data_IF_763824198221
#
_entry.id   IF_763824198221
#
_cell.length_a   1.000
_cell.length_b   1.000
_cell.length_c   1.000
_cell.angle_alpha   90.00
_cell.angle_beta   90.00
_cell.angle_gamma   90.00
#
_symmetry.space_group_name_H-M   'P 1'
#
loop_
_entity.id
_entity.type
_entity.pdbx_description
1 polymer ?
#
# COMPACT_ATOMS: atom_id res chain seq x y z
N UNK A 1 -9.12 -21.42 -5.52
CA UNK A 1 -10.35 -22.23 -4.80
C UNK A 1 -10.54 -21.64 -3.82
N UNK A 2 -11.87 -21.26 -3.69
CA UNK A 2 -13.07 -20.96 -2.57
C UNK A 2 -13.11 -21.79 -1.99
N UNK A 3 -12.72 -22.07 -0.75
CA UNK A 3 -12.82 -23.63 -0.25
C UNK A 3 -14.51 -23.47 0.41
N UNK A 4 -14.87 -22.44 0.16
CA UNK A 4 -16.18 -22.50 1.27
C UNK A 4 -17.33 -21.32 0.18
N UNK A 5 -18.11 -22.10 -0.63
CA UNK A 5 -19.19 -20.86 -1.38
C UNK A 5 -19.84 -19.76 -0.71
N UNK A 6 -20.08 -20.11 0.93
CA UNK A 6 -20.50 -18.54 1.60
C UNK A 6 -19.48 -17.72 2.16
N UNK A 7 -18.17 -17.85 1.60
CA UNK A 7 -17.07 -16.88 2.06
C UNK A 7 -17.25 -15.92 0.92
N UNK A 8 -17.81 -14.61 1.12
CA UNK A 8 -17.65 -13.14 0.73
C UNK A 8 -16.77 -12.67 1.14
N UNK A 9 -15.38 -12.68 0.73
CA UNK A 9 -14.21 -11.56 1.45
C UNK A 9 -14.13 -10.42 0.42
N UNK A 10 -14.50 -9.43 1.17
CA UNK A 10 -14.86 -7.96 0.17
C UNK A 10 -13.33 -7.29 1.00
N UNK A 11 -12.45 -7.84 1.64
CA UNK A 11 -11.18 -6.85 2.66
C UNK A 11 -9.95 -7.12 1.94
N UNK A 12 -9.68 -7.00 0.82
CA UNK A 12 -9.19 -7.50 0.15
C UNK A 12 -7.63 -6.21 -0.11
N UNK A 13 -8.09 -4.85 0.49
CA UNK A 13 -7.08 -3.87 0.80
C UNK A 13 -6.67 -3.98 2.60
N UNK A 14 -7.09 -4.71 3.20
CA UNK A 14 -6.48 -5.40 4.54
C UNK A 14 -5.11 -6.46 4.38
N UNK A 15 -6.07 -7.53 3.39
CA UNK A 15 -4.79 -8.68 2.49
C UNK A 15 -5.83 -9.11 1.84
N UNK A 16 -4.72 -10.24 0.69
CA UNK A 16 -5.36 -11.18 0.07
C UNK A 16 -4.86 -12.30 0.36
N UNK A 17 -5.80 -13.43 0.14
CA UNK A 17 -5.54 -14.85 -0.15
C UNK A 17 -4.53 -14.98 -0.86
N UNK A 18 -3.19 -15.73 -0.41
CA UNK A 18 -2.07 -16.17 -1.73
C UNK A 18 -2.61 -17.11 -2.59
N UNK A 19 -1.97 -16.09 -3.54
CA UNK A 19 -2.31 -17.60 -4.64
C UNK A 19 -1.51 -18.63 -4.57
N UNK A 20 -2.31 -19.80 -4.92
CA UNK A 20 -1.83 -21.32 -5.19
C UNK A 20 -0.42 -21.38 -5.46
N UNK A 21 -0.27 -20.92 -6.68
CA UNK A 21 0.71 -20.57 -7.96
C UNK A 21 2.41 -20.45 -6.76
N UNK A 22 2.04 -19.29 -5.84
CA UNK A 22 2.98 -18.59 -5.30
C UNK A 22 3.33 -19.66 -3.90
N UNK A 23 2.46 -20.21 -3.11
CA UNK A 23 2.69 -21.24 -2.40
C UNK A 23 3.27 -22.17 -2.88
N UNK A 24 3.16 -22.86 -4.02
CA UNK A 24 4.04 -24.03 -4.68
C UNK A 24 5.56 -23.23 -5.22
N UNK A 25 5.18 -22.21 -5.33
CA UNK A 25 6.79 -21.74 -5.80
C UNK A 25 7.86 -21.35 -4.42
N UNK A 26 7.01 -20.99 -3.45
CA UNK A 26 7.40 -21.06 -1.66
C UNK A 26 8.46 -22.03 -1.27
N UNK A 27 7.14 -23.10 -1.43
CA UNK A 27 7.57 -24.61 -0.80
C UNK A 27 9.09 -24.99 -1.60
N UNK A 28 8.81 -25.00 -3.04
CA UNK A 28 9.34 -25.73 -3.58
C UNK A 28 11.16 -24.99 -3.69
N UNK A 29 11.07 -23.42 -3.37
CA UNK A 29 12.12 -22.92 -3.10
C UNK A 29 12.57 -22.98 -2.12
N UNK A 30 12.33 -23.06 -0.67
CA UNK A 30 12.82 -23.57 0.47
C UNK A 30 12.99 -24.99 0.42
N UNK A 31 12.74 -26.18 -0.08
CA UNK A 31 12.62 -27.19 -0.16
C UNK A 31 14.64 -27.66 -1.09
N UNK A 32 14.01 -26.97 -2.51
CA UNK A 32 14.59 -27.27 -3.55
C UNK A 32 16.49 -26.22 -3.81
N UNK A 33 16.30 -24.93 -2.95
CA UNK A 33 16.94 -23.69 -3.24
C UNK A 33 17.43 -23.07 -1.73
N UNK A 34 17.78 -24.27 -0.79
CA UNK A 34 17.89 -23.61 0.28
C UNK A 34 19.20 -23.08 0.90
N UNK A 35 19.75 -22.71 0.14
CA UNK A 35 21.22 -22.38 0.03
C UNK A 35 21.54 -20.94 0.60
N UNK A 36 22.88 -20.70 0.94
CA UNK A 36 22.43 -19.26 1.22
C UNK A 36 23.13 -18.26 0.11
N UNK A 37 22.18 -17.38 -0.31
CA UNK A 37 23.18 -16.35 -2.02
C UNK A 37 24.04 -16.01 -1.56
N UNK A 38 25.31 -15.75 -0.32
CA UNK A 38 26.22 -14.79 -0.17
C UNK A 38 27.13 -15.98 0.01
N UNK A 39 26.66 -17.64 -0.19
CA UNK A 39 27.78 -18.37 -0.36
C UNK A 39 28.31 -18.44 -1.67
N UNK A 40 29.89 -18.80 -2.08
CA UNK A 40 30.18 -19.05 -2.96
C UNK A 40 30.50 -20.37 -3.79
N UNK A 41 29.56 -21.70 -3.01
CA UNK A 41 29.71 -22.36 -3.63
C UNK A 41 28.49 -23.00 -4.24
N UNK A 42 28.72 -24.41 -5.00
CA UNK A 42 27.29 -24.71 -5.56
C UNK A 42 25.86 -24.12 -5.51
N UNK A 43 25.34 -24.90 -4.31
CA UNK A 43 23.58 -24.43 -3.51
C UNK A 43 24.00 -22.65 -3.40
N UNK A 44 24.69 -22.17 -2.78
CA UNK A 44 24.57 -20.63 -2.74
C UNK A 44 24.26 -19.78 -4.05
N UNK A 45 25.27 -19.83 -5.23
CA UNK A 45 25.17 -19.59 -6.44
C UNK A 45 23.71 -19.97 -7.14
N UNK A 46 23.07 -20.87 -6.57
CA UNK A 46 22.12 -21.41 -7.25
C UNK A 46 20.85 -20.38 -6.76
N UNK A 47 21.02 -20.71 -5.51
CA UNK A 47 19.85 -19.46 -4.66
C UNK A 47 20.21 -17.82 -5.21
N UNK A 48 21.37 -17.54 -5.26
CA UNK A 48 21.67 -16.09 -5.73
C UNK A 48 20.90 -16.05 -7.41
N UNK A 49 21.33 -16.89 -8.21
CA UNK A 49 20.47 -16.76 -9.23
C UNK A 49 18.97 -16.51 -9.02
N UNK A 50 18.68 -17.05 -8.21
CA UNK A 50 17.04 -17.45 -8.48
C UNK A 50 16.85 -16.38 -7.35
N UNK A 51 17.39 -15.68 -6.65
CA UNK A 51 16.68 -14.01 -6.07
C UNK A 51 17.39 -12.97 -7.05
N UNK A 52 17.87 -12.81 -8.50
CA UNK A 52 18.54 -11.65 -9.08
C UNK A 52 17.29 -12.02 -10.38
N UNK A 53 16.98 -13.52 -10.63
CA UNK A 53 15.74 -13.40 -10.73
C UNK A 53 14.66 -12.91 -10.59
N UNK A 54 13.91 -13.22 -9.53
CA UNK A 54 13.13 -12.32 -8.56
C UNK A 54 13.27 -11.12 -8.36
N UNK A 55 14.23 -10.46 -8.20
CA UNK A 55 14.33 -9.38 -8.22
C UNK A 55 14.37 -8.12 -9.52
N UNK A 56 14.66 -8.65 -10.41
CA UNK A 56 14.72 -8.50 -11.85
C UNK A 56 13.24 -8.52 -12.59
N UNK A 57 12.42 -9.64 -11.82
CA UNK A 57 10.93 -9.60 -12.34
C UNK A 57 10.08 -9.03 -11.31
N UNK A 58 10.24 -8.29 -10.10
CA UNK A 58 9.63 -7.31 -9.29
C UNK A 58 9.89 -5.92 -10.31
N UNK A 59 11.26 -5.35 -10.55
CA UNK A 59 12.00 -4.65 -10.69
C UNK A 59 11.16 -4.19 -12.41
N UNK A 60 10.68 -5.13 -13.44
CA UNK A 60 10.39 -4.88 -14.92
C UNK A 60 8.74 -4.57 -14.30
N UNK A 61 8.24 -4.66 -13.34
CA UNK A 61 6.68 -4.62 -13.38
C UNK A 61 6.81 -3.25 -12.48
N UNK A 62 7.67 -2.47 -11.91
CA UNK A 62 8.04 -1.30 -11.59
C UNK A 62 8.89 -0.11 -12.55
N UNK A 63 8.54 -0.73 -14.11
CA UNK A 63 9.88 0.19 -14.97
C UNK A 63 10.81 0.41 -14.16
N UNK A 64 11.87 -0.14 -13.55
CA UNK A 64 13.02 0.21 -12.60
C UNK A 64 13.77 -0.80 -12.98
N UNK A 65 15.17 -0.47 -13.14
CA UNK A 65 16.54 -1.24 -12.86
C UNK A 65 16.72 -2.00 -11.69
N UNK A 66 17.46 -3.77 -12.18
CA UNK A 66 17.09 -4.65 -11.28
C UNK A 66 18.49 -4.01 -9.98
N UNK A 67 19.18 -3.23 -9.93
CA UNK A 67 19.84 -2.54 -8.82
C UNK A 67 19.35 -1.34 -8.33
N UNK A 68 18.10 -1.34 -8.04
CA UNK A 68 17.48 -0.18 -7.99
C UNK A 68 15.61 -0.79 -6.99
N UNK A 69 15.95 -1.89 -7.01
CA UNK A 69 14.76 -2.76 -6.14
C UNK A 69 15.41 -3.78 -5.04
N UNK A 70 15.33 -3.54 -3.88
CA UNK A 70 15.62 -4.30 -2.60
C UNK A 70 14.49 -4.75 -2.39
N UNK A 71 14.51 -6.52 -1.30
CA UNK A 71 13.89 -6.93 -0.83
C UNK A 71 13.40 -6.04 0.50
N UNK A 72 12.31 -6.31 1.29
CA UNK A 72 12.08 -5.83 2.57
C UNK A 72 11.29 -6.46 3.23
N UNK A 73 11.09 -6.88 4.49
CA UNK A 73 10.05 -7.67 5.39
C UNK A 73 8.81 -7.32 4.78
N UNK A 74 8.10 -5.71 4.59
CA UNK A 74 6.78 -5.98 4.49
C UNK A 74 7.00 -3.89 4.08
N UNK A 75 5.86 -3.43 3.73
CA UNK A 75 5.42 -2.06 3.28
C UNK A 75 6.78 -0.75 4.41
N UNK A 76 5.96 -0.96 5.51
CA UNK A 76 6.33 -0.86 6.55
C UNK A 76 7.83 -0.26 6.77
N UNK A 77 8.80 -1.89 6.60
CA UNK A 77 9.53 -1.79 6.87
C UNK A 77 10.39 -0.63 5.59
N UNK A 78 9.89 -0.40 4.38
CA UNK A 78 10.39 0.04 2.90
C UNK A 78 10.10 1.28 3.50
N UNK A 79 8.43 1.70 4.06
CA UNK A 79 8.90 3.01 4.61
C UNK A 79 9.09 3.82 5.18
N UNK A 80 10.02 3.22 6.24
CA UNK A 80 11.05 3.42 7.63
C UNK A 80 11.98 3.66 7.04
N UNK A 81 12.70 2.91 6.13
CA UNK A 81 14.16 2.45 5.31
C UNK A 81 14.42 3.93 4.56
N UNK A 82 13.19 4.35 3.54
CA UNK A 82 13.21 5.41 2.91
C UNK A 82 13.12 6.50 3.54
N UNK A 83 12.26 6.87 4.28
CA UNK A 83 11.67 7.89 5.02
C UNK A 83 12.87 8.51 6.03
N UNK A 84 13.46 7.60 7.12
CA UNK A 84 14.29 7.85 7.94
C UNK A 84 15.43 7.81 7.20
N UNK A 85 16.29 6.86 6.15
CA UNK A 85 17.52 7.35 5.53
C UNK A 85 17.42 8.13 4.28
N UNK A 86 16.30 8.75 3.95
CA UNK A 86 16.60 9.78 3.01
C UNK A 86 16.46 11.57 4.09
N UNK A 87 16.23 11.39 5.18
CA UNK A 87 16.72 12.57 6.22
C UNK A 87 18.09 12.51 6.42
N UNK A 88 18.42 11.91 7.16
CA UNK A 88 20.00 11.91 7.42
C UNK A 88 21.11 12.87 6.49
N UNK A 89 21.04 12.25 5.42
CA UNK A 89 21.92 13.03 4.29
C UNK A 89 21.90 14.51 3.95
N UNK A 90 20.51 14.41 4.75
CA UNK A 90 20.13 15.87 4.09
C UNK A 90 19.73 16.86 5.06
N UNK A 91 19.84 16.41 6.43
CA UNK A 91 20.05 17.44 7.00
C UNK A 91 20.71 18.52 7.88
N UNK A 92 21.69 18.47 6.76
CA UNK A 92 22.54 19.85 6.46
C UNK A 92 22.27 20.88 5.90
N UNK A 93 21.49 20.66 5.23
CA UNK A 93 20.71 21.72 4.41
C UNK A 93 19.14 21.99 4.28
N UNK A 94 18.71 21.13 5.37
CA UNK A 94 17.12 21.83 5.79
C UNK A 94 16.49 20.89 6.87
N UNK A 95 15.86 21.19 7.28
CA UNK A 95 14.68 20.83 8.61
C UNK A 95 13.45 20.53 7.53
N UNK A 96 12.56 20.39 7.03
CA UNK A 96 11.19 20.43 6.28
C UNK A 96 10.98 19.29 5.29
N UNK A 97 9.72 19.08 5.93
CA UNK A 97 9.27 17.67 5.47
C UNK A 97 7.89 17.85 5.18
N UNK A 98 7.43 17.43 3.91
CA UNK A 98 6.49 17.64 3.27
C UNK A 98 5.37 16.16 2.88
N UNK A 99 4.57 16.18 3.46
CA UNK A 99 3.63 14.83 3.68
C UNK A 99 2.22 15.29 3.76
N UNK A 100 1.83 14.13 2.68
CA UNK A 100 0.08 13.84 2.72
C UNK A 100 -0.72 13.86 4.27
N UNK A 101 -1.54 14.08 4.21
CA UNK A 101 -2.42 14.24 6.00
C UNK A 101 -3.06 13.00 5.83
N UNK A 102 -3.32 11.75 5.18
CA UNK A 102 -4.17 10.56 4.86
C UNK A 102 -2.93 9.51 4.96
N UNK A 103 -1.92 10.09 5.12
CA UNK A 103 -1.28 8.41 5.07
C UNK A 103 -1.27 7.13 6.09
N UNK A 104 -0.46 6.02 5.67
CA UNK A 104 -0.92 4.77 6.46
C UNK A 104 -0.04 5.24 7.97
N UNK A 105 0.05 4.85 8.69
CA UNK A 105 0.72 4.74 10.27
C UNK A 105 2.37 4.57 10.20
N UNK A 106 2.68 3.31 9.00
CA UNK A 106 3.99 3.40 8.97
C UNK A 106 5.08 4.74 8.05
N UNK A 107 4.28 5.67 7.79
CA UNK A 107 4.59 6.93 7.04
C UNK A 107 4.48 7.62 8.01
N UNK A 108 3.36 7.66 8.84
CA UNK A 108 2.70 9.20 9.88
C UNK A 108 3.32 9.29 10.90
N UNK A 109 3.85 7.89 11.58
CA UNK A 109 4.91 7.71 12.71
C UNK A 109 6.26 8.35 12.72
N UNK A 110 6.68 7.39 11.68
CA UNK A 110 8.49 8.50 11.88
C UNK A 110 8.17 9.73 11.53
N UNK A 111 6.95 10.37 10.61
CA UNK A 111 6.98 11.65 10.53
C UNK A 111 6.85 12.64 11.45
N UNK A 112 5.97 12.19 12.71
CA UNK A 112 6.23 12.72 14.19
C UNK A 112 7.15 12.51 14.85
N UNK A 113 7.98 11.39 14.95
CA UNK A 113 9.21 11.02 15.68
C UNK A 113 9.96 12.32 14.60
N UNK A 114 9.97 12.41 13.75
CA UNK A 114 10.82 13.35 12.69
C UNK A 114 10.61 14.73 13.60
N UNK A 115 9.26 15.29 13.53
CA UNK A 115 9.02 16.14 14.43
C UNK A 115 9.52 16.54 15.59
N UNK A 116 8.89 15.38 16.22
CA UNK A 116 10.00 15.34 17.75
C UNK A 116 11.45 15.91 17.71
N UNK A 117 12.39 15.29 16.74
CA UNK A 117 13.30 15.40 16.92
C UNK A 117 13.96 17.13 16.24
N UNK A 118 12.78 18.08 15.93
CA UNK A 118 13.21 19.27 15.78
C UNK A 118 12.59 19.66 13.97
N UNK A 119 12.42 18.67 13.09
CA UNK A 119 11.89 19.22 12.00
C UNK A 119 10.91 19.39 11.70
N UNK A 120 10.38 20.29 10.72
CA UNK A 120 9.19 20.97 10.77
C UNK A 120 8.60 19.99 9.59
N UNK A 121 7.91 19.43 10.03
CA UNK A 121 6.74 18.74 9.07
C UNK A 121 5.14 19.35 8.76
N UNK A 122 5.03 19.29 7.74
CA UNK A 122 3.89 20.22 7.13
C UNK A 122 2.80 18.79 6.76
N UNK A 123 1.92 18.49 7.07
CA UNK A 123 0.90 17.69 6.86
C UNK A 123 -0.16 18.02 5.64
N UNK A 124 -0.36 17.95 4.84
CA UNK A 124 -1.60 18.48 3.92
C UNK A 124 -2.47 17.79 3.88
N UNK A 125 -3.62 18.07 4.29
CA UNK A 125 -5.11 17.58 4.48
C UNK A 125 -5.28 17.36 2.77
N UNK A 126 -5.70 16.45 2.67
CA UNK A 126 -7.03 16.12 1.85
C UNK A 126 -8.09 16.71 1.45
N UNK A 127 -8.17 17.24 0.33
CA UNK A 127 -9.60 17.72 0.15
C UNK A 127 -11.23 16.93 0.64
N UNK A 128 -11.98 17.48 0.77
CA UNK A 128 -13.44 16.65 1.11
C UNK A 128 -13.88 15.62 0.37
N UNK A 129 -13.57 15.87 -1.00
CA UNK A 129 -13.51 14.24 -1.96
C UNK A 129 -12.84 13.40 -1.24
N UNK A 130 -11.37 13.39 -0.12
CA UNK A 130 -10.21 12.41 -0.34
C UNK A 130 -9.39 12.73 -1.62
N UNK A 131 -9.34 13.66 -1.92
CA UNK A 131 -8.07 13.65 -3.27
C UNK A 131 -6.90 14.13 -3.00
N UNK A 132 -6.01 14.49 -2.91
CA UNK A 132 -5.14 15.17 -2.23
C UNK A 132 -4.84 16.31 -3.19
N UNK A 133 -4.83 17.53 -2.64
CA UNK A 133 -4.66 19.02 -2.91
C UNK A 133 -3.02 18.79 -3.13
N UNK A 134 -2.55 18.47 -4.66
CA UNK A 134 -1.30 18.67 -5.46
C UNK A 134 -1.15 20.04 -5.32
N UNK A 135 -2.30 21.24 -5.31
CA UNK A 135 -1.51 22.27 -5.24
C UNK A 135 -1.04 23.38 -4.29
N UNK A 136 -1.88 22.83 -2.85
CA UNK A 136 -1.63 23.17 -1.76
C UNK A 136 -0.32 22.13 -1.35
N UNK A 137 -0.45 21.25 -1.78
CA UNK A 137 1.07 20.15 -1.52
C UNK A 137 2.03 20.47 -2.17
N UNK A 138 2.34 20.67 -3.59
CA UNK A 138 3.78 22.05 -3.71
C UNK A 138 3.55 23.39 -3.55
N UNK A 139 2.40 23.73 -2.91
CA UNK A 139 3.00 25.21 -2.18
C UNK A 139 3.51 24.93 -1.02
N UNK A 140 3.66 23.81 -0.24
CA UNK A 140 4.06 23.73 1.20
C UNK A 140 5.40 23.70 0.90
N UNK A 141 5.87 23.31 -0.23
CA UNK A 141 7.09 22.65 -0.77
C UNK A 141 8.19 23.88 -0.96
N UNK A 142 9.58 24.11 -0.80
CA UNK A 142 10.08 25.18 -0.35
C UNK A 142 11.65 25.04 -1.04
N UNK A 143 12.69 25.84 -0.46
CA UNK A 143 13.94 25.61 -0.84
C UNK A 143 15.01 24.62 1.01
N UNK A 144 14.06 24.73 1.53
CA UNK A 144 14.20 24.30 2.82
C UNK A 144 13.33 22.75 2.75
N UNK A 145 12.81 22.41 2.14
CA UNK A 145 12.39 20.88 1.97
C UNK A 145 13.31 20.03 1.39
N UNK A 146 13.68 19.12 2.48
CA UNK A 146 14.33 17.91 2.15
C UNK A 146 13.85 16.51 1.99
N UNK A 147 12.34 16.30 1.92
CA UNK A 147 11.24 15.15 1.78
C UNK A 147 10.19 15.97 1.47
N UNK A 148 9.32 14.90 0.60
CA UNK A 148 8.05 14.66 0.03
C UNK A 148 7.71 13.65 -0.17
N UNK A 149 6.44 13.51 0.82
CA UNK A 149 6.18 12.10 1.00
C UNK A 149 4.77 12.11 0.92
N UNK A 150 3.94 10.95 0.08
CA UNK A 150 2.58 10.80 -0.26
C UNK A 150 2.31 9.58 -0.77
N UNK A 151 0.82 8.77 -0.48
CA UNK A 151 0.66 7.32 -1.08
C UNK A 151 0.13 7.65 -2.48
N UNK A 152 0.35 6.98 -3.44
CA UNK A 152 -0.37 7.05 -4.61
C UNK A 152 -1.75 6.49 -4.47
N UNK A 153 -1.80 5.78 -4.33
CA UNK A 153 -3.31 4.93 -3.65
C UNK A 153 -3.47 4.72 -2.41
N UNK A 154 -4.94 5.79 -1.48
CA UNK A 154 -5.32 5.36 -0.50
C UNK A 154 -6.01 4.40 0.00
N UNK A 155 -5.47 3.67 1.03
CA UNK A 155 -6.04 2.60 1.55
C UNK A 155 -7.50 2.54 1.83
N UNK A 156 -7.81 3.33 2.41
CA UNK A 156 -9.12 3.21 2.99
C UNK A 156 -10.87 3.73 2.23
N UNK A 157 -10.43 5.04 1.29
CA UNK A 157 -10.52 5.76 0.37
C UNK A 157 -10.38 5.42 -1.33
N UNK A 158 -9.58 4.72 -1.74
CA UNK A 158 -9.30 4.51 -2.95
C UNK A 158 -8.88 5.47 -3.68
N UNK A 159 -8.95 7.01 -3.26
CA UNK A 159 -8.74 8.07 -3.94
C UNK A 159 -7.12 7.73 -4.37
N UNK A 160 -6.94 8.47 -5.56
CA UNK A 160 -5.66 8.26 -6.33
C UNK A 160 -4.69 9.35 -6.48
N UNK A 161 -3.33 9.54 -6.48
CA UNK A 161 -2.81 11.04 -6.79
C UNK A 161 -2.16 10.39 -8.34
N UNK A 162 -1.79 11.03 -9.98
CA UNK A 162 -0.66 11.08 -10.53
C UNK A 162 0.63 11.48 -9.62
N UNK A 163 1.30 10.07 -9.28
CA UNK A 163 3.00 10.71 -8.35
C UNK A 163 3.54 10.86 -8.96
N UNK A 164 3.59 10.37 -10.43
CA UNK A 164 5.12 10.99 -11.06
C UNK A 164 4.48 12.28 -11.47
N UNK A 165 3.58 12.77 -12.21
CA UNK A 165 3.46 14.21 -12.35
C UNK A 165 3.41 15.14 -10.99
N UNK A 166 3.14 14.86 -9.60
CA UNK A 166 3.59 15.46 -8.50
C UNK A 166 4.72 15.50 -8.43
N UNK A 167 5.45 14.34 -8.62
CA UNK A 167 7.15 14.61 -8.04
C UNK A 167 8.13 15.26 -8.98
N UNK A 168 7.27 15.51 -10.52
CA UNK A 168 8.15 15.88 -11.65
C UNK A 168 7.88 17.78 -11.14
N UNK A 169 6.87 17.77 -10.59
CA UNK A 169 6.33 19.33 -10.29
C UNK A 169 7.42 19.57 -8.85
N UNK A 170 7.25 18.74 -8.20
CA UNK A 170 8.06 18.97 -6.83
C UNK A 170 9.75 19.20 -7.39
N UNK A 171 10.75 18.28 -8.45
CA UNK A 171 11.11 18.22 -8.22
C UNK A 171 11.79 19.47 -9.22
N UNK A 172 10.58 19.79 -10.20
CA UNK A 172 10.82 21.36 -10.33
C UNK A 172 11.14 22.54 -9.69
N UNK A 173 10.46 22.66 -8.81
CA UNK A 173 10.45 23.44 -7.76
C UNK A 173 11.56 23.28 -7.21
N UNK A 174 12.19 22.48 -6.42
CA UNK A 174 13.15 21.97 -5.56
C UNK A 174 13.75 20.29 -5.79
N UNK A 175 14.54 20.46 -6.68
CA UNK A 175 15.62 19.11 -7.16
C UNK A 175 16.24 18.84 -6.03
N UNK A 176 16.49 19.41 -4.92
CA UNK A 176 17.30 18.89 -3.89
C UNK A 176 15.97 17.91 -3.24
N UNK A 177 14.78 17.94 -2.85
CA UNK A 177 13.82 17.47 -2.21
C UNK A 177 13.79 16.01 -2.64
N UNK A 178 14.41 14.71 -1.29
CA UNK A 178 13.34 13.34 -2.14
C UNK A 178 12.38 13.40 -2.10
N UNK A 179 11.71 12.70 -3.08
CA UNK A 179 10.27 11.71 -3.32
C UNK A 179 10.34 10.73 -2.71
N UNK A 180 9.27 10.75 -1.90
CA UNK A 180 8.75 9.00 -0.98
C UNK A 180 7.52 9.01 -1.74
N UNK A 181 7.16 7.80 -2.16
CA UNK A 181 5.28 6.91 -2.29
C UNK A 181 5.46 5.81 -2.36
N UNK A 182 4.37 5.49 -1.40
CA UNK A 182 3.79 4.39 -0.73
C UNK A 182 3.29 4.30 -1.55
N UNK A 183 3.55 3.03 -2.60
CA UNK A 183 2.55 2.62 -3.51
C UNK A 183 2.33 1.14 -3.32
N UNK A 184 1.85 0.75 -1.82
CA UNK A 184 1.62 -0.43 -1.02
C UNK A 184 -0.27 -0.80 -2.06
N UNK A 185 -1.04 0.43 -2.29
CA UNK A 185 -2.28 -0.09 -2.69
C UNK A 185 -2.24 0.29 -3.98
N UNK A 186 -1.37 1.00 -4.58
CA UNK A 186 -0.93 1.37 -6.05
C UNK A 186 -0.80 0.28 -7.14
N UNK A 187 0.69 -0.35 -7.01
CA UNK A 187 1.27 -1.65 -7.38
C UNK A 187 0.50 -2.50 -7.77
N UNK A 188 0.26 -2.93 -9.23
CA UNK A 188 -0.50 -4.03 -9.64
C UNK A 188 -1.74 -3.43 -9.93
N UNK A 189 -2.29 -2.49 -9.46
CA UNK A 189 -3.75 -2.10 -9.07
C UNK A 189 -3.94 -0.52 -10.44
N UNK A 190 -3.26 0.39 -10.29
CA UNK A 190 -2.80 1.60 -11.01
C UNK A 190 -1.85 1.44 -12.21
N UNK A 191 -1.62 1.75 -12.88
CA UNK A 191 -0.27 2.15 -13.78
C UNK A 191 0.80 2.48 -13.00
N UNK A 192 2.34 2.86 -12.70
CA UNK A 192 3.10 2.91 -12.07
C UNK A 192 4.61 3.44 -12.99
N UNK A 193 4.54 5.30 -12.81
CA UNK A 193 5.65 5.62 -13.52
C UNK A 193 6.36 6.43 -12.16
N UNK A 194 7.60 5.83 -12.28
CA UNK A 194 8.79 6.47 -11.09
C UNK A 194 9.34 7.52 -11.90
N UNK A 195 8.90 8.45 -12.98
CA UNK A 195 9.61 9.99 -12.86
C UNK A 195 9.44 10.68 -11.93
N UNK A 196 10.51 11.19 -11.42
CA UNK A 196 10.67 11.98 -10.67
C UNK A 196 10.83 11.57 -9.23
N UNK A 197 10.64 10.38 -8.65
CA UNK A 197 10.21 9.97 -7.80
C UNK A 197 11.64 9.24 -7.01
N UNK A 198 12.41 9.32 -6.08
CA UNK A 198 13.57 8.61 -5.39
C UNK A 198 13.63 7.34 -4.84
N UNK A 199 12.26 6.81 -4.39
CA UNK A 199 12.32 5.99 -3.42
C UNK A 199 10.56 5.42 -3.84
N UNK A 200 10.19 4.15 -3.56
CA UNK A 200 8.75 3.49 -3.74
C UNK A 200 8.44 2.06 -3.20
N UNK A 201 7.23 2.61 -2.21
CA UNK A 201 7.28 1.30 -1.12
C UNK A 201 6.00 0.22 -1.99
N UNK A 202 6.32 -1.12 -1.73
CA UNK A 202 5.69 -2.14 -2.25
C UNK A 202 5.14 -3.37 -1.08
N UNK A 203 3.99 -3.47 -1.10
CA UNK A 203 4.28 -5.20 -0.04
C UNK A 203 3.48 -6.11 -0.72
N UNK A 204 3.91 -7.60 -0.53
CA UNK A 204 3.25 -8.35 -1.31
C UNK A 204 1.90 -8.93 -1.01
N UNK A 205 1.78 -8.89 0.03
CA UNK A 205 0.40 -9.41 1.11
C UNK A 205 -1.02 -8.51 0.20
N UNK A 206 -0.84 -7.51 -0.50
CA UNK A 206 -1.83 -6.85 -1.17
C UNK A 206 -2.05 -7.14 -2.50
N UNK A 207 -1.25 -7.97 -3.34
CA UNK A 207 -1.24 -8.68 -4.41
C UNK A 207 -1.17 -10.38 -4.26
N UNK A 208 -1.45 -11.35 -3.82
CA UNK A 208 -1.45 -12.20 -3.56
C UNK A 208 -0.19 -13.18 -3.57
N UNK A 209 0.96 -12.19 -2.78
CA UNK A 209 2.06 -12.65 -2.17
C UNK A 209 1.47 -12.97 -0.77
N UNK A 210 2.59 -13.90 -0.02
CA UNK A 210 2.52 -13.86 1.63
C UNK A 210 2.78 -12.77 2.22
N UNK A 211 2.01 -12.32 3.49
CA UNK A 211 2.61 -11.64 4.39
C UNK A 211 4.05 -11.80 4.70
N UNK A 212 5.37 -10.91 5.03
CA UNK A 212 6.05 -10.77 5.77
C UNK A 212 7.36 -10.44 4.50
N UNK A 213 6.70 -10.46 2.85
CA UNK A 213 7.30 -9.62 1.96
C UNK A 213 7.02 -8.58 1.82
N UNK A 214 7.84 -7.53 0.93
CA UNK A 214 7.74 -6.35 0.61
C UNK A 214 9.09 -5.99 -0.21
N UNK A 215 8.97 -4.95 -1.04
CA UNK A 215 10.30 -4.19 -1.79
C UNK A 215 10.15 -2.79 -1.57
N UNK A 216 11.38 -2.24 -1.90
CA UNK A 216 11.45 -0.51 -1.95
C UNK A 216 12.51 -0.54 -3.04
N UNK A 217 12.16 0.14 -3.76
CA UNK A 217 12.83 1.11 -4.93
C UNK A 217 13.06 2.32 -4.42
N UNK A 218 14.87 2.26 -4.39
CA UNK A 218 15.26 3.65 -4.67
C UNK A 218 15.90 3.87 -6.45
N UNK A 219 15.71 4.94 -6.46
CA UNK A 219 16.30 5.69 -7.81
C UNK A 219 18.09 5.76 -7.81
N UNK A 220 18.66 4.91 -8.62
CA UNK A 220 20.02 5.20 -8.71
C UNK A 220 20.81 6.63 -8.60
N UNK A 221 21.49 6.38 -7.72
CA UNK A 221 22.06 7.63 -7.19
C UNK A 221 21.74 8.93 -5.58
N UNK A 222 20.08 7.98 -5.19
CA UNK A 222 19.51 8.45 -4.48
C UNK A 222 20.50 7.87 -2.92
N UNK A 223 21.12 8.82 -2.14
CA UNK A 223 21.66 8.90 -1.17
C UNK A 223 20.66 8.45 0.24
N UNK A 224 20.82 7.55 0.51
CA UNK A 224 19.94 7.32 1.84
C UNK A 224 21.17 6.64 3.06
N UNK A 225 20.97 6.86 4.17
CA UNK A 225 21.31 5.81 5.32
C UNK A 225 20.38 5.14 5.88
N UNK A 226 20.42 4.01 5.73
CA UNK A 226 19.66 2.92 6.18
C UNK A 226 19.70 2.95 7.83
N UNK A 227 18.34 2.63 8.41
CA UNK A 227 18.32 2.97 9.91
C UNK A 227 18.74 1.54 10.69
N UNK A 228 19.31 0.38 9.73
CA UNK A 228 19.31 -0.58 10.26
C UNK A 228 21.06 -1.35 10.21
N UNK A 229 21.63 -1.28 10.73
CA UNK A 229 23.38 -1.89 10.70
C UNK A 229 23.29 -3.55 11.04
N UNK A 230 24.28 -3.76 10.29
CA UNK A 230 24.29 -5.81 10.26
C UNK A 230 25.43 -6.04 9.19
N UNK A 231 25.67 -7.58 9.15
CA UNK A 231 26.58 -7.99 8.97
C UNK A 231 27.03 -7.57 7.15
N UNK A 232 27.98 -7.38 6.91
CA UNK A 232 28.31 -7.19 5.36
C UNK A 232 28.26 -5.56 4.70
N UNK A 233 27.80 -4.83 5.66
CA UNK A 233 28.08 -3.11 5.95
C UNK A 233 29.16 -2.85 5.87
N UNK A 234 30.41 -3.02 4.73
CA UNK A 234 31.16 -2.31 4.23
C UNK A 234 30.91 -0.56 4.20
N UNK A 235 31.60 0.31 4.81
CA UNK A 235 31.34 1.30 4.05
C UNK A 235 31.50 1.96 3.22
N UNK A 236 30.24 2.51 2.84
CA UNK A 236 29.36 2.80 1.64
C UNK A 236 30.08 2.71 0.52
N UNK A 237 30.48 1.41 0.39
CA UNK A 237 30.18 0.52 -1.22
C UNK A 237 29.75 -0.61 -1.05
N UNK A 238 28.48 -1.03 -1.79
CA UNK A 238 27.21 -2.07 -1.63
C UNK A 238 27.78 -2.89 -2.01
N UNK A 239 28.37 -3.86 -0.60
CA UNK A 239 28.36 -5.53 -0.49
C UNK A 239 28.29 -6.07 0.99
N UNK A 240 26.90 -5.89 1.03
CA UNK A 240 26.07 -6.45 2.06
C UNK A 240 24.62 -7.13 1.22
N UNK A 241 24.02 -8.06 1.66
CA UNK A 241 22.60 -8.03 1.73
C UNK A 241 21.71 -6.91 1.12
N UNK A 242 20.77 -7.34 0.41
CA UNK A 242 20.64 -5.92 -0.21
C UNK A 242 21.24 -4.68 -0.64
N UNK A 243 22.35 -4.77 -0.96
CA UNK A 243 23.55 -3.85 -1.40
C UNK A 243 23.72 -3.33 -0.19
N UNK A 244 23.47 -3.42 1.02
CA UNK A 244 23.84 -2.21 2.46
C UNK A 244 22.17 -1.93 2.54
N UNK A 245 21.14 -1.86 1.65
CA UNK A 245 20.45 -1.15 2.33
C UNK A 245 19.47 -1.91 3.57
N UNK A 246 19.00 -3.00 3.04
CA UNK A 246 18.57 -3.93 4.35
C UNK A 246 19.70 -5.20 4.72
N UNK A 247 20.16 -5.08 6.30
CA UNK A 247 21.34 -6.46 6.57
C UNK A 247 19.76 -7.72 6.80
N UNK A 248 20.88 -8.58 6.49
CA UNK A 248 20.60 -9.89 7.20
C UNK A 248 20.08 -10.94 6.21
N UNK A 249 20.20 -12.24 6.08
CA UNK A 249 20.18 -13.08 5.17
C UNK A 249 19.08 -12.99 4.50
N UNK A 250 19.04 -12.95 3.10
CA UNK A 250 17.87 -12.81 1.91
C UNK A 250 17.09 -13.57 2.78
N UNK A 251 15.64 -13.26 2.77
CA UNK A 251 14.71 -14.31 2.59
C UNK A 251 14.12 -15.17 1.47
N UNK A 252 14.55 -15.70 0.40
CA UNK A 252 15.00 -15.88 -0.86
C UNK A 252 13.37 -16.39 -1.25
N UNK A 253 12.74 -17.66 -0.32
CA UNK A 253 11.59 -18.21 -0.68
C UNK A 253 10.21 -17.40 -0.93
N UNK A 254 10.66 -16.08 -0.20
CA UNK A 254 9.29 -15.06 -0.26
C UNK A 254 9.83 -14.09 -1.50
N UNK A 255 11.04 -14.17 -1.58
CA UNK A 255 11.60 -13.29 -2.96
C UNK A 255 10.59 -13.49 -3.68
N UNK A 256 11.14 -15.04 -4.02
CA UNK A 256 10.57 -16.19 -5.26
C UNK A 256 8.85 -15.56 -5.27
N UNK A 257 8.43 -15.75 -3.90
CA UNK A 257 6.92 -15.62 -3.71
C UNK A 257 6.11 -14.31 -4.35
N UNK A 258 6.69 -13.17 -4.29
CA UNK A 258 7.03 -11.92 -4.22
C UNK A 258 6.82 -11.77 -5.74
N UNK A 259 8.19 -12.39 -6.46
CA UNK A 259 8.12 -12.19 -7.65
C UNK A 259 7.00 -13.05 -8.39
N UNK A 260 6.81 -14.04 -8.23
CA UNK A 260 5.34 -14.87 -9.07
C UNK A 260 4.23 -14.25 -8.85
N UNK A 261 3.81 -13.86 -7.41
CA UNK A 261 2.34 -12.87 -7.42
C UNK A 261 2.69 -11.70 -8.05
N UNK A 262 3.48 -10.91 -8.25
CA UNK A 262 3.99 -10.04 -9.15
C UNK A 262 3.55 -9.84 -10.81
N UNK A 263 4.34 -11.14 -11.62
CA UNK A 263 4.26 -11.87 -12.65
C UNK A 263 2.68 -12.35 -12.80
N UNK A 264 2.36 -12.87 -12.25
CA UNK A 264 0.29 -13.69 -12.03
C UNK A 264 -0.60 -11.85 -12.33
N UNK A 265 -0.12 -11.25 -11.35
CA UNK A 265 -0.85 -10.22 -11.54
C UNK A 265 -0.89 -9.36 -12.55
N UNK A 266 0.47 -9.19 -12.99
CA UNK A 266 0.51 -8.49 -14.50
C UNK A 266 0.39 -9.12 -16.13
N UNK A 267 -0.05 -10.62 -16.08
CA UNK A 267 0.09 -10.95 -17.15
C UNK A 267 -1.78 -11.14 -17.19
N UNK A 268 -2.77 -11.34 -15.91
CA UNK A 268 -3.77 -11.29 -15.72
C UNK A 268 -4.58 -9.69 -15.85
N UNK A 269 -3.63 -8.94 -15.77
CA UNK A 269 -4.25 -7.50 -15.76
C UNK A 269 -5.44 -6.89 -16.85
N UNK A 270 -5.02 -6.96 -17.63
CA UNK A 270 -6.21 -7.29 -19.26
C UNK A 270 -7.83 -8.17 -18.87
N UNK A 271 -7.78 -8.91 -17.95
CA UNK A 271 -9.07 -9.60 -17.96
C UNK A 271 -9.37 -9.19 -16.41
N UNK A 272 -8.56 -8.71 -15.29
CA UNK A 272 -8.60 -8.19 -13.92
C UNK A 272 -9.22 -6.80 -13.87
N UNK A 273 -8.97 -6.01 -14.55
CA UNK A 273 -9.21 -4.97 -14.69
C UNK A 273 -10.41 -4.48 -14.92
N UNK A 274 -11.09 -5.19 -16.08
CA UNK A 274 -12.58 -4.51 -16.17
C UNK A 274 -13.55 -5.30 -15.22
N UNK A 275 -13.07 -6.37 -15.09
CA UNK A 275 -13.83 -6.98 -13.98
C UNK A 275 -14.36 -6.93 -12.40
N UNK A 276 -13.05 -5.72 -11.85
CA UNK A 276 -13.02 -5.36 -10.68
C UNK A 276 -13.94 -3.86 -10.94
N UNK A 277 -13.56 -3.33 -12.23
CA UNK A 277 -14.65 -2.20 -12.60
C UNK A 277 -15.94 -2.40 -12.27
N UNK A 278 -16.57 -3.19 -13.52
CA UNK A 278 -17.82 -3.89 -12.84
C UNK A 278 -18.36 -4.36 -11.63
N UNK A 279 -17.94 -5.25 -10.88
CA UNK A 279 -17.90 -5.32 -9.25
C UNK A 279 -18.26 -4.04 -8.65
N UNK A 280 -17.09 -3.10 -8.59
CA UNK A 280 -17.38 -1.84 -8.20
C UNK A 280 -18.55 -1.44 -8.99
N UNK A 281 -18.64 -0.79 -9.84
CA UNK A 281 -19.91 -0.34 -10.85
C UNK A 281 -21.51 -1.08 -10.54
N UNK A 282 -21.02 -1.94 -10.21
CA UNK A 282 -22.79 -3.19 -9.79
C UNK A 282 -22.84 -2.44 -8.06
N UNK A 283 -22.02 -2.48 -7.26
CA UNK A 283 -22.35 -2.22 -6.04
C UNK A 283 -22.31 -0.53 -5.69
N UNK A 284 -21.68 0.26 -6.82
CA UNK A 284 -22.25 1.77 -6.62
C UNK A 284 -23.98 1.56 -7.03
N UNK A 285 -24.32 0.79 -8.17
CA UNK A 285 -25.41 1.02 -8.72
C UNK A 285 -26.57 0.37 -7.71
N UNK A 286 -26.62 -0.19 -6.81
CA UNK A 286 -26.64 -1.17 -5.35
C UNK A 286 -27.23 -0.54 -4.59
N UNK A 287 -25.89 0.44 -4.38
CA UNK A 287 -26.38 1.73 -2.88
C UNK A 287 -26.88 2.64 -2.99
N UNK A 288 -27.37 3.36 -4.12
CA UNK A 288 -28.55 4.15 -4.89
C UNK A 288 -29.78 4.08 -4.29
N UNK A 289 -30.06 2.29 -4.48
CA UNK A 289 -31.36 2.09 -3.67
C UNK A 289 -31.34 2.20 -2.01
N UNK A 290 -30.24 2.23 -1.33
CA UNK A 290 -29.83 2.85 0.55
C UNK A 290 -29.85 4.18 0.19
N UNK A 291 -31.03 5.21 0.90
CA UNK A 291 -30.94 6.18 0.79
C UNK A 291 -29.97 6.66 2.15
N UNK A 292 -29.87 6.31 3.25
CA UNK A 292 -29.05 6.26 4.19
C UNK A 292 -27.40 6.00 3.53
N UNK A 293 -27.29 5.72 2.68
CA UNK A 293 -26.12 5.47 2.54
C UNK A 293 -24.86 6.50 1.73
N UNK A 294 -23.97 6.67 2.05
CA UNK A 294 -23.37 8.00 1.34
C UNK A 294 -21.96 7.05 1.12
N UNK A 295 -21.50 7.64 -0.20
CA UNK A 295 -19.98 7.02 -0.58
C UNK A 295 -19.08 8.36 -0.57
N UNK A 296 -17.97 8.01 0.43
CA UNK A 296 -17.09 8.21 0.75
C UNK A 296 -15.95 8.43 0.04
N UNK A 297 -15.85 7.71 -0.81
CA UNK A 297 -14.98 7.41 -2.09
C UNK A 297 -14.83 8.55 -2.96
N UNK A 298 -13.68 9.51 -4.01
CA UNK A 298 -14.10 9.86 -4.75
C UNK A 298 -14.01 9.30 -6.13
N UNK A 299 -14.92 9.52 -7.17
CA UNK A 299 -15.80 9.29 -8.12
C UNK A 299 -14.64 8.86 -8.89
N UNK A 300 -13.26 9.04 -9.24
CA UNK A 300 -12.52 8.47 -9.75
C UNK A 300 -11.55 7.83 -8.95
N UNK A 301 -11.97 7.17 -7.81
CA UNK A 301 -11.13 6.40 -6.81
C UNK A 301 -10.66 4.61 -7.72
N UNK A 302 -9.62 4.14 -7.34
CA UNK A 302 -9.12 3.17 -7.75
C UNK A 302 -11.04 2.06 -7.53
N UNK A 303 -10.98 1.39 -8.36
CA UNK A 303 -12.09 0.47 -8.72
C UNK A 303 -12.00 -0.94 -7.60
N UNK A 304 -10.68 -0.93 -6.62
CA UNK A 304 -10.39 -1.79 -5.87
C UNK A 304 -10.94 -1.48 -4.00
N UNK A 305 -11.04 -0.56 -4.17
CA UNK A 305 -11.47 0.31 -3.05
C UNK A 305 -12.80 1.09 -3.19
N UNK A 306 -13.10 1.03 -1.85
CA UNK A 306 -14.55 1.47 -1.82
C UNK A 306 -14.82 1.92 -0.60
N UNK A 307 -15.07 3.26 -0.36
CA UNK A 307 -15.97 3.28 1.37
C UNK A 307 -16.98 4.31 1.22
N UNK A 308 -17.64 3.71 2.23
CA UNK A 308 -19.03 4.16 2.41
C UNK A 308 -19.74 4.45 3.87
N UNK A 309 -20.71 5.23 3.97
CA UNK A 309 -20.84 4.83 5.48
C UNK A 309 -22.94 5.00 5.57
N UNK A 310 -23.03 4.24 6.53
CA UNK A 310 -24.38 3.74 6.18
C UNK A 310 -25.14 5.03 7.38
N UNK A 311 -24.54 5.30 7.74
CA UNK A 311 -24.84 7.21 8.39
C UNK A 311 -26.43 6.47 9.53
N UNK A 312 -26.24 5.71 9.91
CA UNK A 312 -27.63 5.31 11.37
C UNK A 312 -27.18 3.81 11.70
N UNK A 313 -26.23 3.09 11.76
CA UNK A 313 -25.61 1.65 11.93
C UNK A 313 -24.28 2.19 12.11
N UNK A 314 -23.60 1.57 13.26
CA UNK A 314 -22.08 1.80 14.27
C UNK A 314 -21.74 1.04 12.95
N UNK A 315 -20.52 1.45 12.51
CA UNK A 315 -19.61 0.28 11.59
C UNK A 315 -19.79 -1.18 12.45
N UNK A 316 -19.00 -1.55 13.64
CA UNK A 316 -18.55 -1.93 14.00
C UNK A 316 -20.15 -3.33 14.45
N UNK A 317 -20.72 -2.77 14.70
CA UNK A 317 -22.65 -3.43 14.87
C UNK A 317 -22.53 -3.77 13.28
N UNK A 318 -22.59 -3.38 12.20
CA UNK A 318 -22.65 -4.10 11.08
C UNK A 318 -21.92 -4.78 10.18
N UNK A 319 -20.67 -4.55 10.55
CA UNK A 319 -19.24 -5.55 10.15
C UNK A 319 -20.07 -6.85 10.84
N UNK A 320 -19.79 -7.08 11.93
CA UNK A 320 -20.40 -8.34 12.91
C UNK A 320 -21.69 -8.97 12.93
N UNK A 321 -22.68 -8.01 12.27
CA UNK A 321 -23.48 -8.76 11.24
C UNK A 321 -23.43 -8.69 9.99
N UNK A 322 -22.55 -8.56 9.40
CA UNK A 322 -22.25 -9.32 7.38
C UNK A 322 -21.43 -10.43 8.05
N UNK A 323 -20.55 -10.45 8.85
CA UNK A 323 -19.57 -11.45 9.21
C UNK A 323 -20.85 -12.57 9.23
N UNK A 324 -22.04 -12.41 10.33
CA UNK A 324 -22.88 -13.55 10.74
C UNK A 324 -23.41 -14.41 9.08
N UNK A 325 -23.25 -13.54 7.85
CA UNK A 325 -23.79 -13.64 6.78
C UNK A 325 -22.37 -14.41 6.01
N UNK A 326 -21.64 -14.76 6.10
CA UNK A 326 -20.30 -15.00 5.26
C UNK A 326 -19.78 -13.85 4.77
N UNK A 327 -20.12 -12.34 4.93
CA UNK A 327 -19.59 -11.28 4.19
C UNK A 327 -18.74 -10.59 4.89
N UNK A 328 -17.68 -10.15 4.60
CA UNK A 328 -16.03 -9.88 5.42
C UNK A 328 -15.92 -8.14 4.67
N UNK A 329 -15.71 -7.51 5.13
CA UNK A 329 -16.26 -6.10 4.93
C UNK A 329 -14.80 -5.34 6.17
N UNK A 330 -14.35 -4.39 6.49
CA UNK A 330 -13.49 -3.37 7.07
C UNK A 330 -14.35 -2.18 7.53
N UNK A 331 -14.31 -1.94 8.71
CA UNK A 331 -14.75 -0.66 9.41
C UNK A 331 -13.03 0.33 8.95
N UNK A 332 -13.21 1.37 8.62
CA UNK A 332 -12.35 1.99 7.73
C UNK A 332 -10.71 1.93 8.92
N UNK A 333 -10.75 1.90 10.04
CA UNK A 333 -9.88 1.68 11.08
C UNK A 333 -9.44 0.39 11.52
N UNK A 334 -9.30 -0.61 10.41
CA UNK A 334 -8.91 -1.81 10.58
C UNK A 334 -7.37 -2.13 11.05
N UNK A 335 -6.90 -1.17 11.67
CA UNK A 335 -5.52 -1.12 11.96
C UNK A 335 -5.59 -0.39 13.49
N UNK A 336 -6.70 0.21 14.16
CA UNK A 336 -6.92 1.07 15.74
C UNK A 336 -7.62 0.44 16.12
N UNK A 337 -8.04 -0.63 16.30
CA UNK A 337 -8.59 -1.17 17.55
C UNK A 337 -9.90 -0.03 18.11
N UNK A 338 -11.11 0.24 17.20
CA UNK A 338 -11.71 0.90 17.69
C UNK A 338 -11.86 2.47 17.79
N UNK A 339 -10.30 3.25 17.28
CA UNK A 339 -10.32 4.49 16.93
C UNK A 339 -10.68 5.02 15.80
N UNK A 340 -11.22 6.20 15.75
CA UNK A 340 -11.57 6.65 14.46
C UNK A 340 -10.75 6.73 13.19
N UNK A 341 -11.36 6.74 12.14
CA UNK A 341 -10.09 6.39 11.05
C UNK A 341 -9.47 8.38 10.59
N UNK A 342 -8.50 8.40 10.64
CA UNK A 342 -7.37 9.23 10.61
C UNK A 342 -7.97 9.71 9.23
N UNK A 343 -7.80 8.94 7.98
CA UNK A 343 -8.02 9.73 7.04
C UNK A 343 -9.02 10.46 6.63
N UNK A 344 -10.72 9.59 7.30
CA UNK A 344 -11.78 10.11 7.26
C UNK A 344 -11.91 11.58 7.76
N UNK A 345 -11.25 11.52 8.92
CA UNK A 345 -11.29 12.71 9.44
C UNK A 345 -10.15 13.86 9.14
N UNK A 346 -9.29 13.75 8.35
CA UNK A 346 -8.76 14.04 7.69
C UNK A 346 -9.50 15.34 6.36
N UNK A 347 -9.83 14.21 5.71
CA UNK A 347 -11.36 14.74 5.16
C UNK A 347 -12.27 15.98 5.62
N UNK A 348 -12.71 15.90 6.73
CA UNK A 348 -13.61 16.61 7.38
C UNK A 348 -14.89 16.03 7.24
N UNK A 349 -15.31 14.78 7.61
CA UNK A 349 -16.43 13.95 7.24
C UNK A 349 -16.93 14.22 9.22
N UNK A 350 -18.40 14.22 9.31
CA UNK A 350 -18.65 14.29 10.49
C UNK A 350 -18.59 12.97 10.89
N UNK A 351 -18.65 13.20 12.53
CA UNK A 351 -18.03 12.24 13.26
C UNK A 351 -19.48 10.81 13.30
N UNK A 352 -20.45 11.22 12.90
CA UNK A 352 -21.60 10.30 12.97
C UNK A 352 -21.19 9.43 11.39
N UNK A 353 -20.63 10.27 10.06
CA UNK A 353 -20.16 9.39 8.78
C UNK A 353 -19.22 8.52 9.50
N UNK A 354 -17.99 9.11 10.15
CA UNK A 354 -16.61 8.48 10.40
C UNK A 354 -17.35 6.95 11.34
N UNK A 355 -18.26 7.38 12.19
CA UNK A 355 -18.49 5.96 13.11
C UNK A 355 -19.30 4.81 12.06
N UNK A 356 -19.53 4.91 11.27
CA UNK A 356 -20.66 4.44 10.24
C UNK A 356 -19.62 3.77 9.62
N UNK A 357 -18.79 3.94 9.01
CA UNK A 357 -17.84 3.83 7.90
C UNK A 357 -17.39 2.24 7.61
N UNK A 358 -17.68 2.01 6.52
CA UNK A 358 -16.91 0.95 5.91
C UNK A 358 -16.42 1.17 4.59
N UNK A 359 -15.49 -0.12 4.43
CA UNK A 359 -14.50 -0.02 3.33
C UNK A 359 -14.72 -1.87 2.82
N UNK A 360 -15.02 -1.56 1.90
CA UNK A 360 -14.95 -2.40 0.44
C UNK A 360 -14.02 -2.38 -0.05
N UNK A 361 -13.64 -3.55 -0.40
CA UNK A 361 -12.32 -4.17 -1.39
C UNK A 361 -12.40 -5.26 -2.10
N UNK A 362 -11.98 -4.76 -3.42
CA UNK A 362 -12.34 -6.36 -4.45
C UNK A 362 -10.92 -6.84 -4.68
N UNK A 363 -10.99 -8.14 -5.54
CA UNK A 363 -9.47 -8.63 -6.21
C UNK A 363 -10.16 -9.30 -7.17
N UNK A 364 -9.28 -9.99 -8.09
CA UNK A 364 -9.72 -10.83 -9.10
C UNK A 364 -10.70 -12.05 -8.98
N UNK A 365 -10.90 -12.72 -7.96
CA UNK A 365 -11.18 -13.50 -7.30
C UNK A 365 -12.77 -13.40 -7.01
N UNK A 366 -12.84 -12.09 -6.57
CA UNK A 366 -14.43 -11.50 -6.29
C UNK A 366 -15.48 -11.86 -7.79
N UNK A 367 -17.18 -12.15 -7.24
CA UNK A 367 -17.63 -12.50 -8.22
C UNK A 367 -19.16 -11.55 -7.83
N UNK A 368 -19.77 -11.29 -8.69
CA UNK A 368 -21.21 -10.76 -8.55
C UNK A 368 -21.78 -11.21 -7.54
N UNK A 369 -22.12 -12.75 -7.12
CA UNK A 369 -22.12 -12.66 -5.64
C UNK A 369 -21.96 -12.55 -4.62
N UNK A 370 -20.66 -12.14 -4.29
CA UNK A 370 -20.36 -11.35 -2.88
C UNK A 370 -20.70 -9.98 -3.09
N UNK A 371 -20.76 -9.10 -4.26
CA UNK A 371 -21.27 -7.93 -4.25
C UNK A 371 -23.14 -8.10 -3.88
N UNK A 372 -23.94 -9.14 -4.28
CA UNK A 372 -25.03 -9.63 -4.10
C UNK A 372 -25.46 -9.31 -2.83
N UNK A 373 -24.48 -10.33 -1.97
CA UNK A 373 -24.69 -10.69 -0.58
C UNK A 373 -24.33 -9.64 0.19
N UNK A 374 -23.56 -8.84 -0.22
CA UNK A 374 -22.87 -7.52 0.59
C UNK A 374 -23.91 -6.55 0.61
N UNK A 375 -24.59 -6.09 -0.86
CA UNK A 375 -26.05 -5.61 -0.87
C UNK A 375 -26.91 -6.00 -0.05
N UNK A 376 -27.38 -7.17 -0.16
CA UNK A 376 -28.65 -8.13 0.74
C UNK A 376 -28.60 -7.87 2.70
N UNK A 377 -27.18 -8.06 2.52
CA UNK A 377 -26.45 -7.99 3.97
C UNK A 377 -27.04 -6.45 4.60
N UNK A 378 -26.44 -5.60 3.65
CA UNK A 378 -26.77 -3.81 4.19
C UNK A 378 -28.38 -3.98 4.32
N UNK A 379 -28.51 -3.81 3.55
CA UNK A 379 -30.34 -3.43 3.67
C UNK A 379 -31.29 -4.51 4.44
N UNK A 380 -30.96 -5.81 4.86
CA UNK A 380 -31.51 -5.78 5.80
C UNK A 380 -30.47 -5.86 7.49
N UNK A 381 -29.91 -5.26 7.46
CA UNK A 381 -28.90 -4.87 8.76
C UNK A 381 -29.25 -3.74 8.98
N UNK A 382 -29.63 -2.42 7.97
CA UNK A 382 -30.72 -1.17 7.82
C UNK A 382 -31.98 -1.11 8.37
N UNK A 383 -32.47 -2.33 8.01
CA UNK A 383 -34.05 -2.72 8.40
C UNK A 383 -33.53 -3.05 9.90
N UNK A 384 -33.44 -4.12 10.64
CA UNK A 384 -33.04 -5.18 11.78
C UNK A 384 -32.15 -4.29 12.62
N UNK A 385 -31.19 -3.76 12.76
CA UNK A 385 -30.17 -3.12 13.55
C UNK A 385 -30.71 -1.71 14.63
N UNK A 386 -29.60 -1.70 15.39
CA UNK A 386 -30.22 -0.54 16.07
C UNK A 386 -29.57 0.67 15.84
N UNK A 387 -30.55 1.85 15.40
CA UNK A 387 -29.88 2.86 15.12
C UNK A 387 -28.98 3.91 16.33
N UNK A 388 -28.15 4.16 15.33
CA UNK A 388 -27.46 5.71 16.29
C UNK A 388 -28.70 6.86 16.26
N UNK A 389 -28.72 7.00 18.11
CA UNK A 389 -29.63 8.41 18.42
C UNK A 389 -28.87 9.44 17.61
#
# INVERSE_FOLDING_TARGET
>A
MRQNESLHYLDNAATTLVAPQVADAIYKTMTEHWGNPSSLYGPGQASRRLLDRARAAVAATLGAGTGEVFFTGCGSESNNIAILGAVEPRSAWGKKIVVSGFEHPSVVLPMQRLAEKGFEVAFIAPGPDGSLDGEAFLAAVDRHTILAAFMQVNNETGAQVDAAALAQRIKAKNPRTAVHVDGVQAWMRVPVSLAGIDSYTVSGHKIHAPKGVGALYLRRGHNIQPPYLGGGQEKGVGGGQELGVRPGTENLPYAVGLATAASLMHENAARRTPHVAALNARLRAGLERLPEVTLNSPADAVNEVLNLSTNCVRSETMLHFLETKGVYVSSGSACSRGAASHTLGAMGLPPRAIDTALRVSFCGDNTEADVDALLAGLEEGLATLARLQ
#
